data_IF_832947774351
#
_entry.id   IF_832947774351
#
_cell.length_a   1.000
_cell.length_b   1.000
_cell.length_c   1.000
_cell.angle_alpha   90.00
_cell.angle_beta   90.00
_cell.angle_gamma   90.00
#
_symmetry.space_group_name_H-M   'P 1'
#
loop_
_entity.id
_entity.type
_entity.pdbx_description
1 polymer ?
#
# COMPACT_ATOMS: atom_id res chain seq x y z
N UNK A 1 0.36 -17.96 -67.63
CA UNK A 1 1.61 -18.80 -67.44
C UNK A 1 2.68 -17.38 -67.34
N UNK A 2 3.90 -17.16 -66.09
CA UNK A 2 4.79 -16.34 -65.91
C UNK A 2 5.81 -17.38 -64.73
N UNK A 3 6.59 -17.85 -64.88
CA UNK A 3 7.85 -18.21 -64.47
C UNK A 3 8.48 -17.31 -64.02
N UNK A 4 8.61 -16.85 -62.25
CA UNK A 4 9.80 -16.07 -61.58
C UNK A 4 10.62 -16.67 -61.18
N UNK A 5 11.87 -16.65 -61.43
CA UNK A 5 12.69 -17.03 -60.93
C UNK A 5 13.68 -16.79 -60.07
N UNK A 6 13.87 -17.66 -59.32
CA UNK A 6 14.50 -17.73 -57.73
C UNK A 6 15.73 -16.91 -57.97
N UNK A 7 16.39 -15.70 -56.98
CA UNK A 7 18.10 -15.60 -56.85
C UNK A 7 18.31 -15.62 -55.52
N UNK A 8 19.22 -16.76 -55.33
CA UNK A 8 20.40 -16.45 -54.28
C UNK A 8 21.29 -15.65 -54.04
N UNK A 9 21.19 -14.95 -53.20
CA UNK A 9 22.33 -14.19 -52.76
C UNK A 9 22.95 -14.67 -51.41
N UNK A 10 24.18 -15.44 -51.41
CA UNK A 10 24.78 -16.10 -50.16
C UNK A 10 25.60 -14.49 -49.88
N UNK A 11 25.42 -14.29 -48.68
CA UNK A 11 26.40 -13.38 -47.89
C UNK A 11 26.90 -13.48 -46.62
N UNK A 12 28.27 -14.13 -46.72
CA UNK A 12 28.96 -14.21 -45.79
C UNK A 12 29.48 -12.78 -45.35
N UNK A 13 28.75 -13.03 -43.66
CA UNK A 13 28.98 -12.08 -43.05
C UNK A 13 30.33 -12.78 -41.61
N UNK A 14 31.64 -12.14 -41.58
CA UNK A 14 32.78 -11.98 -40.95
C UNK A 14 32.39 -11.44 -39.82
N UNK A 15 31.87 -12.05 -38.96
CA UNK A 15 32.47 -11.05 -37.42
C UNK A 15 33.81 -11.16 -36.84
N UNK A 16 34.68 -9.86 -36.82
CA UNK A 16 35.67 -9.61 -35.94
C UNK A 16 35.28 -10.03 -33.96
N UNK A 17 35.77 -10.65 -34.19
CA UNK A 17 35.90 -10.89 -32.39
C UNK A 17 36.94 -9.64 -31.57
N UNK A 18 35.67 -8.92 -30.93
CA UNK A 18 35.92 -8.12 -29.81
C UNK A 18 36.66 -8.74 -28.70
N UNK A 19 37.80 -8.99 -28.13
CA UNK A 19 38.67 -9.57 -26.71
C UNK A 19 38.31 -8.14 -25.96
N UNK A 20 37.56 -8.31 -24.82
CA UNK A 20 37.24 -7.19 -24.12
C UNK A 20 38.01 -7.71 -22.76
N UNK A 21 38.88 -7.04 -22.07
CA UNK A 21 39.95 -7.40 -20.84
C UNK A 21 38.74 -7.36 -19.59
N UNK A 22 38.60 -7.99 -18.98
CA UNK A 22 38.05 -8.05 -17.72
C UNK A 22 38.79 -7.34 -16.72
N UNK A 23 38.11 -6.33 -16.46
CA UNK A 23 38.37 -5.09 -14.84
C UNK A 23 38.04 -5.84 -13.88
N UNK A 24 38.26 -6.63 -13.07
CA UNK A 24 38.47 -7.41 -11.47
C UNK A 24 38.09 -5.65 -10.87
N UNK A 25 36.57 -5.63 -10.99
CA UNK A 25 36.54 -4.65 -9.61
C UNK A 25 35.85 -5.47 -8.08
N UNK A 26 37.03 -4.75 -7.46
CA UNK A 26 36.73 -5.31 -5.48
C UNK A 26 35.70 -4.93 -4.99
N UNK A 27 34.95 -5.76 -4.86
CA UNK A 27 33.49 -5.46 -4.50
C UNK A 27 33.53 -5.07 -2.91
N UNK A 28 33.31 -3.88 -2.53
CA UNK A 28 34.01 -3.30 -1.38
C UNK A 28 31.96 -3.86 -0.77
N UNK A 29 32.36 -4.47 -0.15
CA UNK A 29 30.51 -4.98 1.44
C UNK A 29 30.54 -4.09 1.50
N UNK A 30 29.41 -3.12 1.14
CA UNK A 30 28.73 -2.29 1.99
C UNK A 30 27.52 -3.09 2.96
N UNK A 31 27.97 -2.80 4.34
CA UNK A 31 27.20 -3.40 5.43
C UNK A 31 25.75 -2.74 5.18
N UNK A 32 24.92 -3.45 5.08
CA UNK A 32 23.70 -2.99 4.41
C UNK A 32 22.64 -2.68 5.66
N UNK A 33 22.17 -1.37 5.13
CA UNK A 33 20.85 -1.04 6.04
C UNK A 33 19.37 -1.88 5.44
N UNK A 34 19.34 -3.03 5.84
CA UNK A 34 17.91 -2.99 5.04
C UNK A 34 16.84 -2.33 5.57
N UNK A 35 16.67 -1.33 4.57
CA UNK A 35 15.07 -0.84 4.54
C UNK A 35 14.56 -1.97 4.42
N UNK A 36 13.49 -1.98 5.26
CA UNK A 36 12.48 -3.49 4.86
C UNK A 36 11.47 -2.80 3.68
N UNK A 37 11.49 -3.79 2.74
CA UNK A 37 10.82 -3.51 1.41
C UNK A 37 9.40 -3.14 1.92
N UNK A 38 9.28 -1.79 1.32
CA UNK A 38 7.85 -1.97 0.93
C UNK A 38 6.75 -3.01 0.77
N UNK A 39 6.06 -3.70 0.95
CA UNK A 39 5.48 -4.77 -0.12
C UNK A 39 4.18 -3.97 -0.32
N UNK A 40 4.40 -3.96 -1.66
CA UNK A 40 3.19 -3.52 -2.64
C UNK A 40 3.36 -2.14 -3.07
N UNK A 41 3.57 -1.78 -4.63
CA UNK A 41 3.48 -0.84 -5.42
C UNK A 41 2.43 -0.23 -5.84
N UNK A 42 1.25 -0.15 -4.92
CA UNK A 42 -0.13 0.05 -5.14
C UNK A 42 0.32 1.78 -4.72
N UNK A 43 -0.13 2.98 -5.34
CA UNK A 43 0.06 3.89 -5.51
C UNK A 43 -1.03 4.69 -3.99
N UNK A 44 -0.50 5.61 -3.46
CA UNK A 44 -1.30 5.74 -1.90
C UNK A 44 -2.05 6.68 -2.88
N UNK A 45 -3.26 6.76 -2.40
CA UNK A 45 -4.78 6.81 -2.63
C UNK A 45 -5.39 8.08 -2.36
N UNK A 46 -4.99 8.36 -0.65
CA UNK A 46 -5.38 9.03 0.00
C UNK A 46 -6.25 8.65 0.77
N UNK A 47 -6.60 7.78 1.28
CA UNK A 47 -7.52 7.27 2.18
C UNK A 47 -6.81 6.19 3.29
N UNK A 48 -8.31 6.36 4.88
CA UNK A 48 -7.71 5.16 5.61
C UNK A 48 -8.92 4.05 5.31
N UNK A 49 -8.70 3.42 4.84
CA UNK A 49 -9.44 1.92 4.81
C UNK A 49 -9.43 0.98 5.76
N UNK A 50 -10.95 0.62 6.28
CA UNK A 50 -11.19 -0.36 7.03
C UNK A 50 -11.93 -1.49 6.27
N UNK A 51 -11.69 -2.87 6.89
CA UNK A 51 -12.85 -4.23 6.64
C UNK A 51 -13.43 -4.60 8.03
N UNK A 52 -14.46 -5.28 7.41
CA UNK A 52 -15.67 -5.89 8.22
C UNK A 52 -14.84 -6.79 8.86
N UNK A 53 -14.09 -7.59 8.33
CA UNK A 53 -13.31 -9.13 8.36
C UNK A 53 -11.90 -8.84 8.31
N UNK A 54 -11.51 -10.08 8.41
CA UNK A 54 -10.00 -9.86 8.82
C UNK A 54 -8.76 -10.35 7.24
N UNK A 55 -8.38 -9.88 7.27
CA UNK A 55 -7.53 -10.10 5.51
C UNK A 55 -8.22 -9.46 4.63
N UNK A 56 -8.90 -7.88 5.07
CA UNK A 56 -9.47 -7.49 3.88
C UNK A 56 -10.60 -8.37 3.11
N UNK A 57 -11.26 -8.67 4.08
CA UNK A 57 -13.04 -9.57 3.63
C UNK A 57 -13.83 -8.56 4.35
N UNK A 58 -14.95 -8.92 3.87
CA UNK A 58 -16.32 -8.44 3.82
C UNK A 58 -16.70 -6.79 3.44
N UNK A 59 -17.33 -6.09 4.12
CA UNK A 59 -17.79 -4.70 3.47
C UNK A 59 -16.32 -4.02 3.96
N UNK A 60 -16.12 -3.36 3.05
CA UNK A 60 -14.77 -2.19 3.28
C UNK A 60 -15.53 -0.66 2.93
N UNK A 61 -14.71 0.16 3.98
CA UNK A 61 -15.23 1.46 3.84
C UNK A 61 -13.55 2.19 3.64
N UNK A 62 -13.75 3.71 2.98
CA UNK A 62 -12.33 4.23 3.06
C UNK A 62 -13.04 5.81 3.08
N UNK A 63 -12.52 6.56 3.64
CA UNK A 63 -12.18 8.08 3.94
C UNK A 63 -10.77 8.82 3.45
N UNK A 64 -11.23 9.74 2.83
CA UNK A 64 -9.74 10.52 2.83
C UNK A 64 -9.82 11.68 3.72
N UNK A 65 -10.80 11.95 4.87
CA UNK A 65 -11.03 13.29 5.59
C UNK A 65 -10.87 12.40 7.16
N UNK A 66 -11.15 13.18 7.88
CA UNK A 66 -11.53 12.89 8.96
C UNK A 66 -13.29 12.38 9.31
N UNK A 67 -13.20 11.16 10.38
CA UNK A 67 -15.13 10.92 10.50
C UNK A 67 -15.35 10.47 11.89
N UNK A 68 -16.36 11.34 12.01
CA UNK A 68 -16.53 11.24 14.04
C UNK A 68 -17.84 9.94 13.98
N UNK A 69 -17.99 9.20 13.04
CA UNK A 69 -18.99 8.43 12.86
C UNK A 69 -19.14 7.10 11.74
N UNK A 70 -18.88 6.06 12.29
CA UNK A 70 -18.34 5.45 11.24
C UNK A 70 -19.99 4.56 10.79
N UNK A 71 -20.57 5.08 11.79
CA UNK A 71 -22.10 4.43 11.44
C UNK A 71 -22.77 4.94 10.09
N UNK A 72 -21.96 5.42 9.05
CA UNK A 72 -22.65 5.65 7.94
C UNK A 72 -20.99 5.47 6.77
N UNK A 73 -21.02 4.89 6.21
CA UNK A 73 -20.01 4.72 5.04
C UNK A 73 -20.02 4.39 4.18
N UNK A 74 -19.17 4.27 2.84
CA UNK A 74 -19.04 4.04 1.47
C UNK A 74 -19.93 4.70 0.88
N UNK A 75 -20.11 4.57 -0.59
CA UNK A 75 -20.75 5.74 -1.59
C UNK A 75 -21.94 5.77 -1.37
N UNK A 76 -23.09 5.42 -0.90
CA UNK A 76 -24.35 5.99 -0.24
C UNK A 76 -24.46 6.25 1.15
N UNK A 77 -23.56 5.92 2.07
CA UNK A 77 -23.74 6.02 3.39
C UNK A 77 -24.48 5.08 3.72
N UNK A 78 -24.53 3.71 2.98
CA UNK A 78 -25.36 2.72 3.44
C UNK A 78 -24.85 1.27 4.51
N UNK A 79 -23.32 1.55 5.30
CA UNK A 79 -22.95 0.38 5.56
C UNK A 79 -22.57 1.20 6.80
N UNK A 80 -22.64 0.57 7.77
CA UNK A 80 -22.70 0.77 8.97
C UNK A 80 -21.01 0.04 9.57
N UNK A 81 -20.20 0.85 10.29
CA UNK A 81 -19.05 0.05 10.48
C UNK A 81 -18.27 0.50 11.82
N UNK A 82 -19.16 1.44 12.72
CA UNK A 82 -18.95 0.86 13.86
C UNK A 82 -19.17 -0.51 14.65
N UNK A 83 -17.62 -0.86 15.50
CA UNK A 83 -17.62 -1.48 16.24
C UNK A 83 -17.52 -3.19 15.31
N UNK A 84 -17.65 -2.69 14.18
CA UNK A 84 -17.47 -4.09 13.20
C UNK A 84 -15.88 -4.03 12.49
N UNK A 85 -14.93 -3.40 12.24
CA UNK A 85 -13.44 -3.36 11.69
C UNK A 85 -12.71 -4.24 12.15
N UNK A 86 -12.51 -5.46 11.14
CA UNK A 86 -11.12 -6.26 11.43
C UNK A 86 -9.56 -6.71 11.00
N UNK A 87 -10.14 -5.10 9.65
CA UNK A 87 -8.48 -5.11 8.86
C UNK A 87 -8.73 -3.40 8.65
N UNK A 88 -7.27 -3.35 8.10
CA UNK A 88 -6.85 -1.59 8.30
C UNK A 88 -5.95 -1.55 7.13
N UNK A 89 -5.95 -0.32 6.33
CA UNK A 89 -4.66 0.15 5.75
C UNK A 89 -4.74 1.63 5.81
N UNK A 90 -3.61 1.89 6.13
CA UNK A 90 -3.60 3.72 5.92
C UNK A 90 -2.79 4.08 4.59
N UNK A 91 -3.81 4.13 3.58
CA UNK A 91 -2.92 4.29 1.97
C UNK A 91 -3.45 5.97 1.94
N UNK A 92 -3.12 6.91 3.09
CA UNK A 92 -2.82 8.36 3.14
C UNK A 92 -1.45 8.66 2.48
N UNK A 93 -1.71 9.79 1.74
CA UNK A 93 -0.65 10.36 1.13
C UNK A 93 0.36 10.61 2.86
N UNK A 94 1.52 10.31 2.29
CA UNK A 94 2.89 10.96 3.21
C UNK A 94 2.94 12.31 3.56
N UNK A 95 3.95 12.72 4.52
CA UNK A 95 3.74 14.35 5.06
C UNK A 95 2.97 14.61 6.90
N UNK A 96 2.98 15.64 5.95
CA UNK A 96 1.96 16.43 7.18
C UNK A 96 0.50 15.94 7.34
N UNK A 97 -0.18 14.92 8.12
CA UNK A 97 -1.30 14.61 8.60
C UNK A 97 -1.29 13.16 8.22
N UNK A 98 -0.24 12.69 7.89
CA UNK A 98 -0.07 11.16 6.99
C UNK A 98 -0.45 10.07 7.71
N UNK A 99 -0.67 10.17 9.22
CA UNK A 99 -0.77 8.98 10.41
C UNK A 99 -2.54 9.42 10.56
N UNK A 100 -2.90 8.37 10.63
CA UNK A 100 -4.35 7.54 11.32
C UNK A 100 -4.80 7.75 12.93
N UNK A 101 -5.04 8.30 13.58
CA UNK A 101 -5.63 7.91 15.36
C UNK A 101 -6.95 7.63 15.12
N UNK A 102 -7.35 6.59 15.31
CA UNK A 102 -8.26 5.74 15.40
C UNK A 102 -9.05 5.75 16.89
N UNK A 103 -10.35 5.48 17.08
CA UNK A 103 -11.06 5.97 18.80
C UNK A 103 -12.20 4.80 18.66
N UNK A 104 -12.18 4.54 20.06
CA UNK A 104 -13.06 3.92 20.71
C UNK A 104 -14.21 4.04 19.99
N UNK A 105 -14.84 4.97 21.06
CA UNK A 105 -16.40 5.70 20.29
C UNK A 105 -16.43 6.58 19.17
N UNK A 106 -17.76 6.87 18.91
CA UNK A 106 -18.11 8.31 18.16
C UNK A 106 -17.56 9.48 18.38
N UNK A 107 -17.26 10.53 17.75
CA UNK A 107 -16.59 11.53 17.81
C UNK A 107 -15.50 11.83 18.59
N UNK A 108 -14.71 11.24 18.56
CA UNK A 108 -13.34 11.21 18.66
C UNK A 108 -13.18 10.49 20.12
N UNK A 109 -14.27 9.67 20.94
CA UNK A 109 -14.04 9.58 22.68
C UNK A 109 -13.36 8.46 22.93
N UNK A 110 -13.60 7.80 24.24
CA UNK A 110 -13.10 7.08 24.51
C UNK A 110 -11.09 6.70 24.75
N UNK A 111 -10.75 5.41 24.80
CA UNK A 111 -9.39 5.14 23.85
C UNK A 111 -9.13 5.23 22.49
N UNK A 112 -7.96 5.69 22.26
CA UNK A 112 -7.48 5.75 21.19
C UNK A 112 -6.28 4.76 20.65
N UNK A 113 -5.70 4.04 19.50
CA UNK A 113 -4.42 3.92 19.19
C UNK A 113 -4.24 4.28 17.84
N UNK A 114 -3.26 3.82 17.13
CA UNK A 114 -2.76 5.08 15.92
C UNK A 114 -2.32 3.59 14.63
N UNK A 115 -2.63 4.04 13.52
CA UNK A 115 -2.51 3.59 12.10
C UNK A 115 -1.79 4.30 11.74
N UNK A 116 -0.64 4.17 11.35
CA UNK A 116 0.75 4.61 11.00
C UNK A 116 0.92 5.11 9.15
N UNK A 117 0.86 5.81 8.68
CA UNK A 117 1.00 6.31 7.47
C UNK A 117 1.78 4.88 6.54
N UNK A 118 1.07 4.55 5.08
CA UNK A 118 1.70 3.30 4.74
C UNK A 118 1.22 1.91 5.32
N UNK A 119 1.38 1.96 7.32
CA UNK A 119 0.47 0.62 7.78
C UNK A 119 -0.93 0.15 7.13
N UNK A 120 -1.12 -1.61 7.14
CA UNK A 120 -1.88 -2.21 7.05
C UNK A 120 -2.13 -3.63 8.06
N UNK A 121 -2.92 -4.34 8.15
CA UNK A 121 -2.73 -5.69 8.42
C UNK A 121 -4.30 -5.66 9.50
N UNK A 122 -4.43 -7.03 10.05
CA UNK A 122 -5.66 -7.55 10.62
C UNK A 122 -5.41 -6.47 12.11
N UNK A 123 -6.44 -5.99 12.69
CA UNK A 123 -6.91 -5.00 13.79
C UNK A 123 -6.39 -6.46 14.96
N UNK A 124 -5.52 -5.78 16.32
CA UNK A 124 -5.14 -6.63 17.21
C UNK A 124 -6.51 -6.94 17.85
N UNK A 125 -6.80 -8.21 18.51
CA UNK A 125 -8.35 -8.56 18.98
C UNK A 125 -8.46 -7.36 20.34
N UNK A 126 -7.63 -6.63 20.86
CA UNK A 126 -8.35 -5.65 21.87
C UNK A 126 -8.59 -4.56 21.31
N UNK A 127 -8.84 -4.32 20.05
CA UNK A 127 -9.49 -3.14 19.15
C UNK A 127 -10.13 -3.42 17.88
N UNK A 128 -10.47 -4.74 17.60
CA UNK A 128 -11.37 -5.55 16.93
C UNK A 128 -12.43 -5.17 17.32
N UNK A 129 -13.79 -4.97 16.37
CA UNK A 129 -14.90 -4.61 16.70
C UNK A 129 -14.94 -3.77 18.01
N UNK A 130 -14.30 -2.43 17.50
CA UNK A 130 -14.29 -1.61 18.74
C UNK A 130 -14.33 -0.01 18.36
N UNK A 131 -13.80 0.10 17.01
CA UNK A 131 -13.24 1.61 16.56
C UNK A 131 -14.74 2.11 15.90
N UNK A 132 -14.92 3.48 16.02
CA UNK A 132 -15.92 3.84 15.80
C UNK A 132 -15.93 5.19 15.23
N UNK A 133 -14.92 6.23 15.17
CA UNK A 133 -14.40 7.23 14.84
C UNK A 133 -12.83 7.48 14.42
N UNK A 134 -12.37 8.03 13.46
CA UNK A 134 -10.82 8.78 13.54
C UNK A 134 -10.98 9.85 13.28
N UNK A 135 -9.73 10.09 13.12
CA UNK A 135 -9.03 11.60 12.69
C UNK A 135 -7.34 11.20 11.79
N UNK A 136 -7.09 12.01 10.80
CA UNK A 136 -5.97 12.42 10.66
C UNK A 136 -5.16 13.30 11.27
N UNK A 137 -4.16 12.70 11.65
CA UNK A 137 -3.08 13.52 12.36
C UNK A 137 -1.11 13.86 12.30
N UNK A 138 -0.59 14.98 12.65
CA UNK A 138 0.58 14.64 12.33
C UNK A 138 1.64 13.82 12.70
N UNK A 139 1.27 13.28 13.40
CA UNK A 139 2.35 12.42 14.74
C UNK A 139 1.28 11.59 15.14
N UNK A 140 1.03 10.24 15.48
CA UNK A 140 0.19 9.86 16.68
C UNK A 140 0.60 9.79 17.85
N UNK A 141 2.06 10.42 18.25
CA UNK A 141 2.72 10.47 19.50
C UNK A 141 2.88 9.24 19.80
N UNK A 142 3.81 8.73 20.16
CA UNK A 142 4.46 7.52 21.25
C UNK A 142 5.16 8.30 22.74
#
# INVERSE_FOLDING_TARGET
MRKFRTMLLAGTFVLPLLTVPAALTTAHAATGNTAAASASGLAADGAYWVWEDTNRGGHSCGWSGDDANWSTCGPNGGFNMNDRASAWWNNGYGGAYGDVRVYENINYGGASTCAPNGGQGNIPWEWNDRISSHKWVTACGY
#
